data_IF_338738182372
#
_entry.id   IF_338738182372
#
_cell.length_a   1.000
_cell.length_b   1.000
_cell.length_c   1.000
_cell.angle_alpha   90.00
_cell.angle_beta   90.00
_cell.angle_gamma   90.00
#
_symmetry.space_group_name_H-M   'P 1'
#
loop_
_entity.id
_entity.type
_entity.pdbx_description
1 polymer ?
#
# COMPACT_ATOMS: atom_id res chain seq x y z
N UNK A 1 6.64 -41.99 42.92
CA UNK A 1 5.62 -41.95 41.69
C UNK A 1 6.75 -40.98 41.10
N UNK A 2 8.04 -41.15 40.40
CA UNK A 2 9.34 -40.27 39.94
C UNK A 2 9.65 -40.84 38.81
N UNK A 3 8.60 -41.18 37.92
CA UNK A 3 9.19 -42.16 36.33
C UNK A 3 8.30 -41.76 35.06
N UNK A 4 7.35 -41.08 35.01
CA UNK A 4 6.41 -40.89 34.29
C UNK A 4 6.71 -39.33 33.33
N UNK A 5 7.71 -39.12 33.58
CA UNK A 5 8.05 -37.30 33.31
C UNK A 5 9.12 -37.51 31.69
N UNK A 6 9.63 -38.67 31.46
CA UNK A 6 10.38 -39.41 30.28
C UNK A 6 9.81 -39.54 28.59
N UNK A 7 8.44 -39.98 28.80
CA UNK A 7 7.85 -40.32 27.47
C UNK A 7 7.43 -39.38 26.45
N UNK A 8 7.29 -38.48 27.02
CA UNK A 8 6.52 -37.40 26.10
C UNK A 8 6.92 -36.24 25.99
N UNK A 9 8.80 -36.41 25.13
CA UNK A 9 9.35 -35.14 24.65
C UNK A 9 10.63 -35.67 23.60
N UNK A 10 9.49 -36.88 22.92
CA UNK A 10 10.23 -37.03 21.64
C UNK A 10 9.40 -37.45 20.77
N UNK A 11 8.42 -36.68 20.40
CA UNK A 11 7.78 -36.96 18.79
C UNK A 11 7.78 -35.50 18.79
N UNK A 12 8.37 -34.61 18.61
CA UNK A 12 8.35 -32.81 18.04
C UNK A 12 9.55 -32.65 16.99
N UNK A 13 10.00 -33.76 16.00
CA UNK A 13 11.26 -33.44 15.51
C UNK A 13 11.44 -34.18 13.93
N UNK A 14 10.21 -33.74 13.07
CA UNK A 14 9.97 -34.31 12.24
C UNK A 14 9.25 -33.18 10.90
N UNK A 15 9.42 -32.22 11.28
CA UNK A 15 9.31 -30.76 10.13
C UNK A 15 10.32 -31.13 9.27
N UNK A 16 10.32 -32.12 8.69
CA UNK A 16 11.05 -31.97 7.28
C UNK A 16 11.41 -30.52 6.94
N UNK A 17 12.45 -29.84 6.99
CA UNK A 17 13.14 -28.65 5.66
C UNK A 17 12.95 -29.20 4.63
N UNK A 18 11.86 -28.94 3.90
CA UNK A 18 11.88 -29.33 2.33
C UNK A 18 12.64 -27.92 1.56
N UNK A 19 13.86 -28.77 1.82
CA UNK A 19 15.20 -27.39 0.53
C UNK A 19 14.59 -27.51 -0.41
N UNK A 20 13.71 -26.66 -1.42
CA UNK A 20 13.81 -26.45 -2.52
C UNK A 20 15.06 -26.27 -3.27
N UNK A 21 15.65 -27.30 -4.03
CA UNK A 21 16.98 -27.29 -4.38
C UNK A 21 16.64 -27.02 -6.03
N UNK A 22 16.54 -25.64 -6.14
CA UNK A 22 16.65 -24.84 -7.18
C UNK A 22 17.59 -24.72 -7.87
N UNK A 23 18.40 -25.78 -8.37
CA UNK A 23 19.23 -26.30 -9.17
C UNK A 23 19.41 -25.76 -10.28
N UNK A 24 19.53 -25.36 -11.61
CA UNK A 24 19.24 -24.30 -12.52
C UNK A 24 19.80 -25.31 -13.54
N UNK A 25 20.01 -25.81 -14.93
CA UNK A 25 20.88 -26.63 -15.86
C UNK A 25 20.74 -26.11 -17.09
N UNK A 26 22.09 -25.51 -17.53
CA UNK A 26 21.89 -25.74 -19.19
C UNK A 26 22.08 -26.74 -20.02
N UNK A 27 21.63 -27.19 -20.61
CA UNK A 27 21.15 -27.88 -21.87
C UNK A 27 21.17 -27.60 -23.11
N UNK A 28 22.39 -28.31 -23.89
CA UNK A 28 22.45 -27.84 -25.35
C UNK A 28 21.93 -29.17 -26.21
N UNK A 29 20.82 -29.12 -26.83
CA UNK A 29 20.47 -29.87 -27.67
C UNK A 29 21.62 -30.40 -28.86
N UNK A 30 21.09 -31.31 -29.42
CA UNK A 30 21.88 -32.13 -31.03
C UNK A 30 22.21 -30.87 -31.93
N UNK A 31 21.15 -29.77 -31.96
CA UNK A 31 20.41 -28.49 -32.92
C UNK A 31 21.35 -27.37 -32.09
N UNK A 32 22.12 -27.36 -31.12
CA UNK A 32 22.81 -26.67 -30.77
C UNK A 32 22.19 -25.31 -29.73
N UNK A 33 21.09 -25.31 -29.68
CA UNK A 33 19.67 -24.61 -28.99
C UNK A 33 20.07 -24.86 -27.36
N UNK A 34 20.35 -23.96 -26.82
CA UNK A 34 20.20 -23.21 -25.54
C UNK A 34 18.90 -23.42 -24.67
N UNK A 35 18.61 -24.57 -23.34
CA UNK A 35 17.82 -24.23 -22.72
C UNK A 35 18.15 -23.92 -21.45
N UNK A 36 17.42 -23.15 -20.64
CA UNK A 36 17.48 -23.75 -19.24
C UNK A 36 16.02 -24.32 -18.63
N UNK A 37 16.89 -25.69 -17.54
CA UNK A 37 15.90 -26.87 -17.45
C UNK A 37 16.02 -26.65 -15.71
N UNK A 38 15.05 -27.47 -14.70
CA UNK A 38 15.78 -27.36 -13.19
C UNK A 38 15.57 -28.82 -13.10
N UNK A 39 15.97 -29.77 -14.15
CA UNK A 39 16.04 -31.13 -13.87
C UNK A 39 17.57 -31.52 -14.65
N UNK A 40 18.45 -31.79 -14.46
CA UNK A 40 19.66 -31.92 -14.51
C UNK A 40 20.56 -32.84 -15.12
N UNK A 41 19.98 -34.51 -14.45
CA UNK A 41 20.40 -35.61 -15.18
C UNK A 41 20.55 -36.21 -15.97
N UNK A 42 20.89 -35.34 -17.04
CA UNK A 42 20.21 -35.59 -18.74
C UNK A 42 21.63 -35.20 -19.36
N UNK A 43 22.36 -36.26 -20.43
CA UNK A 43 23.24 -36.00 -20.94
C UNK A 43 23.12 -34.79 -22.12
N UNK A 44 24.65 -33.84 -22.39
CA UNK A 44 24.30 -32.55 -22.86
C UNK A 44 23.72 -31.06 -21.74
N UNK A 45 23.57 -31.57 -20.66
CA UNK A 45 23.28 -30.69 -19.50
C UNK A 45 24.26 -30.39 -18.43
N UNK A 46 24.49 -29.20 -18.64
CA UNK A 46 25.83 -28.97 -17.37
C UNK A 46 25.19 -27.33 -16.28
N UNK A 47 25.57 -28.09 -14.83
CA UNK A 47 24.82 -27.03 -13.76
C UNK A 47 25.31 -25.77 -14.03
N UNK A 48 24.81 -24.73 -13.75
CA UNK A 48 24.70 -23.27 -14.05
C UNK A 48 24.60 -23.15 -12.04
N UNK A 49 26.10 -22.42 -12.03
CA UNK A 49 25.99 -21.94 -10.62
C UNK A 49 25.55 -20.38 -10.85
N UNK A 50 24.37 -20.26 -10.50
CA UNK A 50 23.99 -19.07 -9.77
C UNK A 50 24.03 -18.10 -8.49
N UNK A 51 25.02 -16.80 -8.85
CA UNK A 51 24.82 -15.99 -7.88
C UNK A 51 23.66 -16.19 -6.59
N UNK A 52 24.29 -16.38 -5.47
CA UNK A 52 23.34 -16.31 -4.12
C UNK A 52 22.17 -15.05 -4.49
N UNK A 53 20.99 -15.49 -4.29
CA UNK A 53 20.25 -14.15 -3.85
C UNK A 53 20.01 -13.76 -2.65
N UNK A 54 20.65 -12.23 -2.71
CA UNK A 54 20.92 -11.80 -1.44
C UNK A 54 19.71 -11.37 -1.03
N UNK A 55 18.50 -12.02 -0.21
CA UNK A 55 17.60 -12.13 0.20
C UNK A 55 17.53 -10.73 1.62
N UNK A 56 16.75 -10.10 1.78
CA UNK A 56 16.90 -9.48 2.75
C UNK A 56 15.30 -10.30 3.71
N UNK A 57 15.64 -10.31 4.84
CA UNK A 57 14.14 -10.91 5.51
C UNK A 57 13.62 -10.36 5.52
N UNK A 58 11.99 -10.63 4.95
CA UNK A 58 11.22 -9.14 5.67
C UNK A 58 10.69 -9.49 7.53
N UNK A 59 11.02 -7.93 7.61
CA UNK A 59 10.71 -7.89 9.09
C UNK A 59 9.82 -8.99 9.46
N UNK A 60 10.01 -9.46 10.88
CA UNK A 60 8.85 -10.37 11.58
C UNK A 60 7.02 -9.61 11.71
N UNK A 61 6.48 -9.40 11.37
CA UNK A 61 5.38 -9.56 11.47
C UNK A 61 5.13 -9.18 13.18
N UNK A 62 5.26 -8.17 13.52
CA UNK A 62 4.76 -8.12 14.99
C UNK A 62 3.67 -8.75 15.37
N UNK A 63 3.87 -9.58 15.61
CA UNK A 63 2.23 -9.85 16.71
C UNK A 63 1.64 -8.56 17.47
N UNK A 64 0.45 -8.16 17.98
CA UNK A 64 -0.03 -6.97 18.50
C UNK A 64 0.46 -7.52 19.96
N UNK A 65 1.67 -7.42 20.43
CA UNK A 65 1.61 -7.84 21.61
C UNK A 65 2.12 -5.80 22.24
N UNK A 66 0.95 -5.55 23.45
CA UNK A 66 0.57 -4.70 24.10
C UNK A 66 1.78 -3.54 23.95
N UNK A 67 1.30 -2.29 23.78
CA UNK A 67 2.15 -1.31 23.45
C UNK A 67 3.53 -1.33 24.60
N UNK A 68 4.68 -1.30 23.89
CA UNK A 68 5.86 -0.61 25.32
C UNK A 68 6.04 0.78 24.75
N UNK A 69 5.83 1.22 26.37
CA UNK A 69 6.39 2.31 26.10
C UNK A 69 7.63 3.44 25.34
N UNK A 70 6.50 4.09 24.73
CA UNK A 70 6.96 5.03 23.02
C UNK A 70 8.64 5.08 23.36
N UNK A 71 9.70 4.21 22.78
CA UNK A 71 10.86 4.23 22.73
C UNK A 71 10.90 5.57 22.03
N UNK A 72 11.82 6.69 22.48
CA UNK A 72 12.49 7.88 21.70
C UNK A 72 12.84 7.77 20.63
N UNK A 73 12.30 8.66 19.45
CA UNK A 73 12.41 8.50 17.96
C UNK A 73 13.88 8.67 17.79
N UNK A 74 14.40 7.84 17.41
CA UNK A 74 15.92 7.32 16.82
C UNK A 74 16.58 8.80 16.87
N UNK A 75 17.21 9.79 17.46
CA UNK A 75 17.90 10.76 17.30
C UNK A 75 18.79 10.58 15.78
N UNK A 76 18.34 11.41 14.57
CA UNK A 76 19.20 11.61 13.66
C UNK A 76 20.61 11.60 14.26
N UNK A 77 21.82 11.18 13.34
CA UNK A 77 22.51 11.91 13.52
C UNK A 77 23.19 12.82 14.11
N UNK A 78 24.38 13.47 14.62
CA UNK A 78 24.67 14.59 15.04
C UNK A 78 25.51 15.63 13.41
N UNK A 79 25.88 14.95 12.43
CA UNK A 79 26.02 15.47 11.58
C UNK A 79 25.30 16.04 10.63
N UNK A 80 23.58 15.71 10.95
CA UNK A 80 22.47 15.97 9.86
C UNK A 80 22.35 16.96 10.11
N UNK A 81 22.23 18.33 8.74
CA UNK A 81 21.58 19.50 8.97
C UNK A 81 19.85 19.21 9.62
N UNK A 82 20.41 20.41 10.11
CA UNK A 82 18.77 20.55 11.06
C UNK A 82 18.22 21.92 10.21
N UNK A 83 16.95 21.49 10.09
CA UNK A 83 15.98 22.48 9.73
C UNK A 83 16.14 24.16 10.45
N UNK A 84 15.86 25.15 10.71
CA UNK A 84 15.70 26.20 11.82
C UNK A 84 14.03 25.87 12.38
N UNK A 85 14.23 26.19 13.26
CA UNK A 85 12.60 26.22 13.75
C UNK A 85 11.64 27.42 13.33
N UNK A 86 11.87 28.50 12.43
CA UNK A 86 11.33 29.44 12.05
C UNK A 86 11.19 28.87 10.49
N UNK A 87 12.31 28.65 10.03
CA UNK A 87 11.52 27.61 8.67
C UNK A 87 10.58 26.38 8.57
N UNK A 88 11.04 26.00 9.61
CA UNK A 88 10.08 24.68 10.03
C UNK A 88 8.26 25.58 10.27
N UNK A 89 8.21 26.28 11.22
CA UNK A 89 7.02 27.13 11.51
C UNK A 89 6.23 27.59 10.10
N UNK A 90 7.21 28.26 9.11
CA UNK A 90 6.87 29.15 8.06
C UNK A 90 6.26 27.88 6.69
N UNK A 91 6.77 26.63 6.95
CA UNK A 91 6.52 26.16 6.25
C UNK A 91 4.76 25.27 7.04
N UNK A 92 4.78 25.03 8.46
CA UNK A 92 3.57 24.21 8.54
C UNK A 92 2.70 25.71 8.70
N UNK A 93 2.71 26.72 8.63
CA UNK A 93 1.56 27.81 8.47
C UNK A 93 1.22 27.49 6.54
N UNK A 94 2.30 27.43 5.81
CA UNK A 94 2.02 27.43 4.58
C UNK A 94 1.18 26.36 4.48
N UNK A 95 1.67 25.01 4.64
CA UNK A 95 0.65 23.93 4.79
C UNK A 95 -0.56 23.85 5.06
N UNK A 96 -0.96 24.64 5.77
CA UNK A 96 -2.15 25.01 6.87
C UNK A 96 -3.12 25.72 5.92
N UNK A 97 -2.44 26.80 5.14
CA UNK A 97 -2.97 27.83 4.23
C UNK A 97 -3.24 26.85 2.97
N UNK A 98 -2.95 26.09 2.30
CA UNK A 98 -2.49 25.23 1.35
C UNK A 98 -4.31 24.55 1.37
N UNK A 99 -4.19 23.72 2.29
CA UNK A 99 -5.27 22.82 3.10
C UNK A 99 -6.57 23.72 2.65
N UNK A 100 -6.63 24.75 3.79
CA UNK A 100 -7.45 25.21 3.81
C UNK A 100 -8.60 26.31 2.37
N UNK A 101 -7.36 26.64 1.49
CA UNK A 101 -7.61 26.66 0.11
C UNK A 101 -7.86 25.91 -0.10
N UNK A 102 -7.51 24.52 -0.55
CA UNK A 102 -8.37 23.73 -0.75
C UNK A 102 -9.50 23.30 -0.77
N UNK A 103 -9.80 23.29 0.71
CA UNK A 103 -11.22 23.08 1.50
C UNK A 103 -11.90 23.68 0.72
N UNK A 104 -11.93 25.56 0.98
CA UNK A 104 -12.36 26.27 0.15
C UNK A 104 -12.74 25.73 -1.18
N UNK A 105 -11.84 25.26 -2.03
CA UNK A 105 -12.20 25.33 -3.23
C UNK A 105 -13.23 23.93 -3.53
N UNK A 106 -12.86 22.99 -2.80
CA UNK A 106 -13.95 21.99 -3.00
C UNK A 106 -15.02 22.27 -1.98
N UNK A 107 -15.52 23.46 -1.21
CA UNK A 107 -16.49 23.88 -0.60
C UNK A 107 -17.48 24.06 -1.80
N UNK A 108 -17.07 25.04 -2.61
CA UNK A 108 -17.17 25.89 -3.86
C UNK A 108 -17.88 25.00 -4.64
N UNK A 109 -16.92 24.26 -5.55
CA UNK A 109 -16.95 22.64 -5.83
C UNK A 109 -18.42 22.23 -5.56
N UNK A 110 -18.88 21.73 -4.52
CA UNK A 110 -19.99 21.51 -3.51
C UNK A 110 -20.99 22.31 -3.86
N UNK A 111 -20.88 23.06 -3.43
CA UNK A 111 -22.16 24.47 -3.72
C UNK A 111 -22.49 24.43 -5.25
N UNK A 112 -22.08 24.14 -6.15
CA UNK A 112 -21.92 23.71 -7.79
C UNK A 112 -22.76 23.18 -8.00
N UNK A 113 -22.00 21.87 -7.57
CA UNK A 113 -22.32 20.76 -7.84
C UNK A 113 -24.03 20.62 -7.08
N UNK A 114 -24.29 21.39 -6.07
CA UNK A 114 -25.55 20.60 -5.35
C UNK A 114 -26.76 21.76 -5.90
N UNK A 115 -26.47 22.98 -6.70
CA UNK A 115 -26.91 23.99 -7.44
C UNK A 115 -27.42 22.70 -8.71
N UNK A 116 -26.67 22.56 -9.55
CA UNK A 116 -26.69 21.66 -10.52
C UNK A 116 -27.73 20.79 -10.54
N UNK A 117 -27.75 19.62 -9.15
CA UNK A 117 -28.47 19.27 -9.06
C UNK A 117 -29.74 18.70 -8.61
N UNK A 118 -29.86 20.12 -8.32
CA UNK A 118 -31.25 21.02 -8.46
C UNK A 118 -32.40 20.09 -7.50
N UNK A 119 -32.15 19.68 -6.17
CA UNK A 119 -33.11 18.30 -5.31
C UNK A 119 -33.21 16.94 -6.07
N UNK A 120 -32.42 16.78 -7.04
CA UNK A 120 -32.48 15.65 -8.01
C UNK A 120 -33.49 15.50 -8.93
N UNK A 121 -33.56 17.09 -9.42
CA UNK A 121 -34.32 17.17 -10.33
C UNK A 121 -33.54 18.54 -11.22
N UNK A 122 -32.21 17.94 -12.02
CA UNK A 122 -31.14 18.65 -12.68
C UNK A 122 -32.40 18.84 -14.28
N UNK A 123 -32.09 20.24 -14.59
CA UNK A 123 -32.63 20.82 -15.95
C UNK A 123 -32.35 19.51 -16.82
N UNK A 124 -33.26 18.97 -17.85
CA UNK A 124 -33.11 17.98 -18.47
C UNK A 124 -32.39 19.04 -19.55
N UNK A 125 -31.11 18.42 -20.54
CA UNK A 125 -30.46 19.18 -21.59
C UNK A 125 -31.33 18.63 -22.98
N UNK A 126 -31.44 19.12 -23.94
CA UNK A 126 -31.76 19.05 -24.96
C UNK A 126 -31.46 17.53 -26.08
N UNK A 127 -30.30 17.44 -25.73
CA UNK A 127 -29.43 16.16 -26.12
C UNK A 127 -30.27 14.71 -24.99
N UNK A 128 -30.46 15.17 -23.77
CA UNK A 128 -30.97 13.80 -23.28
C UNK A 128 -32.47 13.72 -23.75
N UNK A 129 -32.98 13.32 -24.69
CA UNK A 129 -34.13 12.83 -25.23
C UNK A 129 -34.36 11.42 -24.51
N UNK A 130 -33.46 10.78 -24.11
CA UNK A 130 -33.68 9.44 -23.54
C UNK A 130 -33.16 9.36 -22.04
N UNK A 131 -34.85 8.86 -21.52
CA UNK A 131 -35.37 8.95 -20.04
C UNK A 131 -33.55 8.03 -19.29
N UNK A 132 -33.17 7.47 -19.98
CA UNK A 132 -32.07 6.57 -19.43
C UNK A 132 -31.11 7.21 -18.99
N UNK A 133 -30.64 7.96 -20.43
CA UNK A 133 -29.01 8.68 -19.92
C UNK A 133 -29.21 9.78 -18.67
N UNK A 134 -30.69 10.71 -19.13
CA UNK A 134 -30.82 11.65 -17.99
C UNK A 134 -30.54 11.26 -16.50
N UNK A 135 -30.78 9.53 -16.10
CA UNK A 135 -31.06 8.83 -14.54
C UNK A 135 -29.27 8.53 -14.46
N UNK A 136 -29.17 8.50 -15.44
CA UNK A 136 -27.20 7.95 -15.38
C UNK A 136 -26.47 9.68 -14.99
N UNK A 137 -26.91 10.67 -15.61
CA UNK A 137 -26.76 11.88 -15.55
C UNK A 137 -26.80 12.41 -14.10
N UNK A 138 -28.18 12.03 -13.53
CA UNK A 138 -28.49 12.56 -12.26
C UNK A 138 -27.76 11.15 -11.24
N UNK A 139 -27.47 10.16 -11.49
CA UNK A 139 -26.62 8.92 -10.37
C UNK A 139 -25.49 10.36 -10.26
N UNK A 140 -24.66 9.87 -11.55
CA UNK A 140 -23.27 10.52 -11.36
C UNK A 140 -22.90 11.80 -10.80
N UNK A 141 -23.86 12.49 -10.97
CA UNK A 141 -24.21 14.03 -10.07
C UNK A 141 -24.33 13.33 -8.59
N UNK A 142 -24.87 12.93 -8.30
CA UNK A 142 -25.19 12.24 -6.83
C UNK A 142 -24.00 11.48 -6.44
N UNK A 143 -23.26 11.09 -6.92
CA UNK A 143 -22.07 10.53 -6.81
C UNK A 143 -20.71 11.11 -6.30
N UNK A 144 -20.59 12.12 -7.61
CA UNK A 144 -19.76 13.33 -7.63
C UNK A 144 -20.29 14.18 -6.16
N UNK A 145 -21.41 14.76 -6.05
CA UNK A 145 -21.58 14.97 -4.66
C UNK A 145 -21.20 14.35 -3.40
N UNK A 146 -21.24 12.89 -3.16
CA UNK A 146 -20.67 12.16 -2.64
C UNK A 146 -19.50 12.00 -1.97
N UNK A 147 -18.82 12.26 -3.32
CA UNK A 147 -17.07 12.70 -3.26
C UNK A 147 -16.61 13.43 -2.96
N UNK A 148 -17.14 14.55 -3.32
CA UNK A 148 -16.32 15.93 -2.79
C UNK A 148 -17.01 15.98 -1.36
N UNK A 149 -18.39 15.25 -1.09
CA UNK A 149 -18.61 16.12 0.80
C UNK A 149 -17.32 15.01 1.29
N UNK A 150 -17.12 13.61 0.90
CA UNK A 150 -15.86 12.72 1.68
C UNK A 150 -14.77 13.89 1.24
N UNK A 151 -14.42 14.10 0.52
CA UNK A 151 -12.89 14.89 0.48
C UNK A 151 -13.38 16.36 1.47
N UNK A 152 -13.99 17.02 1.44
CA UNK A 152 -13.81 17.78 2.24
C UNK A 152 -14.06 17.52 3.79
N UNK A 153 -14.96 16.25 4.56
CA UNK A 153 -14.27 15.87 5.38
C UNK A 153 -12.72 15.41 5.76
N UNK A 154 -12.17 13.97 4.54
CA UNK A 154 -11.31 14.49 5.19
C UNK A 154 -10.09 15.80 5.27
N UNK A 155 -10.21 16.96 4.44
CA UNK A 155 -9.15 17.59 4.22
C UNK A 155 -9.73 18.41 5.76
N UNK A 156 -10.87 18.54 6.22
CA UNK A 156 -11.35 18.76 8.11
C UNK A 156 -10.31 17.72 8.69
N UNK A 157 -10.20 17.10 8.66
CA UNK A 157 -9.32 16.11 9.34
C UNK A 157 -7.65 16.26 9.47
N UNK A 158 -7.78 16.46 8.22
CA UNK A 158 -6.22 16.72 7.99
C UNK A 158 -5.67 18.32 9.05
N UNK A 159 -6.23 19.13 8.57
CA UNK A 159 -6.54 20.61 9.26
C UNK A 159 -5.76 19.91 10.21
N UNK A 160 -7.17 19.49 11.18
CA UNK A 160 -7.63 19.16 12.17
C UNK A 160 -6.49 18.46 13.31
N UNK A 161 -5.61 17.84 12.65
CA UNK A 161 -4.57 16.64 12.76
C UNK A 161 -2.86 18.07 12.37
N UNK A 162 -2.85 18.94 11.93
CA UNK A 162 -1.70 20.06 12.34
C UNK A 162 -1.84 20.53 13.63
N UNK A 163 -1.03 20.36 14.44
CA UNK A 163 -0.85 20.53 15.80
C UNK A 163 0.66 21.47 16.03
#
# INVERSE_FOLDING_TARGET
MKKQLVGLLLLGAAAGYAHAQNEVYLCVDEHGKKEYKNTGLTKGCKKVDLPGITMIPAPPKRTAAQNPPARAAASSPSDFPKVDGDTQKARDNDRKQILLDEMKSEEQKLANLKKEFNNGEPERRGDERNYAKYQERVGAMKEDIGRTEKNIEALRREIGNLK
#
